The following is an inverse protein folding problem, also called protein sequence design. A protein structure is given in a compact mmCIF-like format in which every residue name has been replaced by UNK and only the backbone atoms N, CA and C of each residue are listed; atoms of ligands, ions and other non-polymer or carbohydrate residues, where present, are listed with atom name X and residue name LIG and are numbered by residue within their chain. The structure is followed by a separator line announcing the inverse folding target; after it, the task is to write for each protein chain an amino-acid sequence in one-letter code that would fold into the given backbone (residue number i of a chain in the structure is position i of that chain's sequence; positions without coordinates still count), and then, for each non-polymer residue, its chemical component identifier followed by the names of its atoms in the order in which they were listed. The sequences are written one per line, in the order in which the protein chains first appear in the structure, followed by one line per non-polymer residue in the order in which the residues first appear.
data_IF_800071123413
#
_entry.id   IF_800071123413
#
_cell.length_a   1.000
_cell.length_b   1.000
_cell.length_c   1.000
_cell.angle_alpha   90.00
_cell.angle_beta   90.00
_cell.angle_gamma   90.00
#
_symmetry.space_group_name_H-M   'P 1'
#
loop_
_entity.id
_entity.type
_entity.pdbx_description
1 polymer ?
#
# COMPACT_ATOMS: atom_id res chain seq x y z
N UNK A 1 -19.52 8.39 33.31
CA UNK A 1 -20.77 7.84 32.24
C UNK A 1 -20.69 8.04 30.59
N UNK A 2 -19.47 7.46 30.51
CA UNK A 2 -19.02 7.27 28.95
C UNK A 2 -18.15 5.92 28.41
N UNK A 3 -18.73 4.64 29.14
CA UNK A 3 -18.61 3.23 29.26
C UNK A 3 -19.25 2.57 28.46
N UNK A 4 -20.37 3.18 27.73
CA UNK A 4 -21.56 1.72 27.22
C UNK A 4 -21.39 2.22 26.15
N UNK A 5 -20.69 2.95 24.96
CA UNK A 5 -20.51 3.06 23.85
C UNK A 5 -19.08 2.09 23.04
N UNK A 6 -18.13 2.33 23.80
CA UNK A 6 -17.37 1.21 23.16
C UNK A 6 -17.78 -0.43 22.86
N UNK A 7 -18.67 -0.83 23.87
CA UNK A 7 -19.49 -2.40 23.29
C UNK A 7 -19.74 -2.54 22.20
N UNK A 8 -20.47 -1.50 21.50
CA UNK A 8 -21.55 -1.96 20.08
C UNK A 8 -20.10 -2.08 18.96
N UNK A 9 -19.28 -1.77 19.03
CA UNK A 9 -18.24 -1.57 18.02
C UNK A 9 -17.30 -2.79 17.86
N UNK A 10 -17.39 -4.07 19.16
CA UNK A 10 -16.76 -5.30 18.92
C UNK A 10 -16.97 -6.24 18.36
N UNK A 11 -16.44 -6.24 16.87
CA UNK A 11 -16.55 -7.53 15.83
C UNK A 11 -16.70 -8.67 16.80
N UNK A 12 -17.88 -10.13 15.79
CA UNK A 12 -18.09 -10.59 16.25
C UNK A 12 -16.99 -12.37 16.51
N UNK A 13 -16.11 -11.83 16.42
CA UNK A 13 -15.03 -12.76 16.56
C UNK A 13 -14.50 -12.77 17.74
N UNK A 14 -14.67 -12.43 19.18
CA UNK A 14 -14.36 -12.22 20.46
C UNK A 14 -14.90 -13.70 20.62
N UNK A 15 -14.45 -14.39 21.30
CA UNK A 15 -14.69 -15.68 22.49
C UNK A 15 -15.70 -14.60 23.71
N UNK A 16 -16.51 -14.51 24.59
CA UNK A 16 -16.84 -14.28 25.35
C UNK A 16 -15.89 -13.89 26.56
N UNK A 17 -15.25 -14.85 26.76
CA UNK A 17 -14.55 -14.95 27.95
C UNK A 17 -12.91 -14.58 27.91
N UNK A 18 -12.17 -13.92 26.60
CA UNK A 18 -11.35 -13.76 26.69
C UNK A 18 -11.14 -12.18 26.45
N UNK A 19 -12.03 -11.63 26.14
CA UNK A 19 -12.50 -10.28 25.76
C UNK A 19 -12.28 -9.68 27.34
N UNK A 20 -13.57 -10.30 28.34
CA UNK A 20 -13.47 -10.16 29.51
C UNK A 20 -12.20 -10.40 30.69
N UNK A 21 -11.59 -11.15 30.40
CA UNK A 21 -10.25 -10.77 30.86
C UNK A 21 -8.93 -9.67 30.26
N UNK A 22 -8.99 -9.01 28.79
CA UNK A 22 -7.87 -8.10 28.68
C UNK A 22 -9.09 -7.07 29.16
N UNK A 23 -10.04 -6.50 29.38
CA UNK A 23 -11.14 -5.39 29.74
C UNK A 23 -10.40 -5.56 31.45
N UNK A 24 -10.42 -6.64 32.03
CA UNK A 24 -9.99 -6.74 33.60
C UNK A 24 -8.76 -6.09 33.75
N UNK A 25 -7.44 -6.68 32.57
CA UNK A 25 -6.03 -6.32 33.27
C UNK A 25 -6.17 -5.25 32.35
N UNK A 26 -6.57 -4.36 31.49
CA UNK A 26 -6.38 -2.69 30.84
C UNK A 26 -7.01 -2.07 31.84
N UNK A 27 -7.90 -2.45 32.91
CA UNK A 27 -8.93 -1.49 33.36
C UNK A 27 -7.66 -0.81 34.80
N UNK A 28 -6.65 -1.45 34.31
CA UNK A 28 -5.46 -1.15 36.00
C UNK A 28 -4.58 -0.24 35.93
N UNK A 29 -4.28 -0.43 34.11
CA UNK A 29 -3.09 0.11 33.72
C UNK A 29 -3.28 1.45 33.51
N UNK A 30 -2.28 1.91 33.98
CA UNK A 30 -2.02 3.94 33.39
C UNK A 30 -2.14 3.95 32.19
N UNK A 31 -3.05 4.81 32.12
CA UNK A 31 -3.15 5.53 30.30
C UNK A 31 -2.29 5.33 29.08
N UNK A 32 -0.89 5.74 29.41
CA UNK A 32 0.08 5.68 28.69
C UNK A 32 0.54 4.36 28.05
N UNK A 33 0.36 3.50 29.03
CA UNK A 33 0.63 2.06 29.06
C UNK A 33 -1.01 1.06 28.25
N UNK A 34 -1.62 1.43 28.66
CA UNK A 34 -3.00 1.44 27.60
C UNK A 34 -3.34 1.09 26.45
N UNK A 35 -2.35 2.26 25.60
CA UNK A 35 -2.44 2.47 24.18
C UNK A 35 -1.37 1.50 23.86
N UNK A 36 -0.05 1.50 24.38
CA UNK A 36 0.91 0.61 23.96
C UNK A 36 0.68 -0.55 24.07
N UNK A 37 -0.36 -1.51 24.98
CA UNK A 37 -0.74 -2.86 25.10
C UNK A 37 -1.39 -3.24 24.03
N UNK A 38 -3.04 -2.00 24.00
CA UNK A 38 -3.56 -2.51 22.94
C UNK A 38 -2.90 -2.19 21.59
N UNK A 39 -1.45 -1.54 21.34
CA UNK A 39 -1.35 -1.48 20.07
C UNK A 39 -0.05 -3.07 19.81
N UNK A 40 0.36 -3.64 20.72
CA UNK A 40 0.98 -4.89 21.13
C UNK A 40 0.54 -6.05 21.15
N UNK A 41 -0.87 -5.77 21.71
CA UNK A 41 -1.52 -7.07 21.57
C UNK A 41 -2.55 -7.06 20.30
N UNK A 42 -2.75 -6.04 19.63
CA UNK A 42 -3.12 -6.15 18.28
C UNK A 42 -2.25 -6.38 17.34
N UNK A 43 -0.69 -6.19 16.81
CA UNK A 43 0.01 -6.63 16.67
C UNK A 43 0.59 -8.38 16.58
N UNK A 44 0.22 -8.58 17.98
CA UNK A 44 0.31 -10.17 18.69
C UNK A 44 -0.62 -11.10 17.72
N UNK A 45 -2.01 -10.52 17.56
CA UNK A 45 -3.42 -11.68 16.28
C UNK A 45 -2.96 -11.16 15.48
N UNK A 46 -2.00 -10.20 14.52
CA UNK A 46 -2.02 -10.24 12.98
C UNK A 46 -1.72 -12.05 12.45
N UNK A 47 -1.98 -11.90 11.82
CA UNK A 47 -1.83 -13.83 11.14
C UNK A 47 -0.52 -13.67 10.18
N UNK A 48 0.09 -14.24 9.98
CA UNK A 48 0.77 -14.19 9.09
C UNK A 48 0.51 -14.56 7.34
N UNK A 49 -0.56 -13.62 7.48
CA UNK A 49 -1.10 -13.55 5.99
C UNK A 49 -0.42 -11.45 5.12
N UNK A 50 -0.21 -12.05 3.88
CA UNK A 50 0.33 -10.66 3.00
C UNK A 50 -0.99 -10.49 2.59
N UNK A 51 -0.80 -8.82 2.55
CA UNK A 51 -2.36 -8.42 1.66
C UNK A 51 -1.59 -7.90 0.57
N UNK A 52 -1.66 -7.79 -0.90
CA UNK A 52 -1.09 -7.57 -1.95
C UNK A 52 -2.35 -7.21 -2.69
N UNK A 53 -1.88 -5.53 -3.00
CA UNK A 53 -3.17 -4.74 -3.96
C UNK A 53 -2.49 -4.40 -5.02
N UNK A 54 -3.36 -4.92 -6.37
CA UNK A 54 -3.13 -4.33 -7.11
C UNK A 54 -3.84 -3.06 -7.51
N UNK A 55 -4.33 -2.12 -8.51
CA UNK A 55 -5.06 -1.06 -9.07
C UNK A 55 -6.26 -1.97 -9.71
N UNK A 56 -6.04 -2.35 -10.89
CA UNK A 56 -6.42 -2.99 -12.11
C UNK A 56 -5.94 -4.66 -11.99
N UNK A 57 -7.04 -5.66 -12.51
CA UNK A 57 -6.91 -6.50 -13.15
C UNK A 57 -5.46 -7.48 -13.50
N UNK A 58 -5.09 -6.49 -14.48
CA UNK A 58 -3.93 -6.86 -15.21
C UNK A 58 -2.67 -7.03 -14.14
N UNK A 59 -2.69 -6.10 -13.01
CA UNK A 59 -1.96 -6.45 -12.50
C UNK A 59 -1.77 -7.52 -11.30
N UNK A 60 -2.85 -7.82 -10.69
CA UNK A 60 -3.14 -9.04 -10.28
C UNK A 60 -3.49 -10.61 -10.91
N UNK A 61 -4.04 -10.28 -11.95
CA UNK A 61 -4.56 -11.71 -12.17
C UNK A 61 -3.68 -12.52 -12.13
N UNK A 62 -2.45 -12.68 -12.68
CA UNK A 62 -1.35 -13.43 -12.85
C UNK A 62 -0.69 -14.10 -11.61
N UNK A 63 -0.80 -13.18 -10.51
CA UNK A 63 -0.59 -13.54 -9.12
C UNK A 63 -1.73 -14.68 -8.75
N UNK A 64 -2.82 -14.05 -9.06
CA UNK A 64 -3.88 -14.80 -8.78
C UNK A 64 -4.32 -16.30 -9.54
N UNK A 65 -3.71 -16.44 -10.61
CA UNK A 65 -3.60 -17.58 -10.86
C UNK A 65 -2.59 -18.34 -10.43
N UNK A 66 -1.66 -18.14 -9.94
CA UNK A 66 -0.22 -18.70 -9.46
C UNK A 66 -0.80 -19.05 -8.03
N UNK A 67 -1.74 -18.55 -7.58
CA UNK A 67 -1.64 -18.94 -5.79
C UNK A 67 -2.61 -20.15 -5.84
N UNK A 68 -1.61 -20.59 -4.53
CA UNK A 68 -1.98 -22.17 -4.54
C UNK A 68 -3.44 -22.02 -3.64
N UNK A 69 -4.16 -23.18 -2.92
CA UNK A 69 -4.70 -23.23 -1.94
C UNK A 69 -6.11 -22.40 -2.26
N UNK A 70 -6.29 -21.45 -3.48
CA UNK A 70 -6.96 -20.35 -3.84
C UNK A 70 -8.63 -20.89 -3.49
N UNK A 71 -9.02 -19.54 -2.79
CA UNK A 71 -10.41 -19.66 -2.50
C UNK A 71 -10.75 -17.94 -2.49
N UNK A 72 -11.79 -17.98 -3.03
CA UNK A 72 -12.33 -16.52 -3.66
C UNK A 72 -13.23 -15.98 -2.49
N UNK A 73 -13.22 -14.93 -1.80
CA UNK A 73 -14.32 -14.42 -1.09
C UNK A 73 -14.69 -13.26 -1.31
N UNK A 74 -16.10 -12.78 -1.06
CA UNK A 74 -16.31 -11.79 -1.47
C UNK A 74 -16.69 -11.09 -0.33
N UNK A 75 -16.62 -9.54 -0.14
CA UNK A 75 -16.71 -8.49 1.36
C UNK A 75 -17.10 -7.35 0.64
N UNK A 76 -18.39 -6.97 0.83
CA UNK A 76 -18.97 -6.08 -0.18
C UNK A 76 -19.25 -6.03 -1.67
N UNK A 77 -17.85 -4.82 -2.31
CA UNK A 77 -17.75 -4.77 -3.02
C UNK A 77 -16.72 -5.39 -4.04
N UNK A 78 -15.89 -5.68 -3.00
CA UNK A 78 -14.85 -6.30 -3.36
C UNK A 78 -14.56 -7.97 -3.51
N UNK A 79 -13.73 -8.78 -4.28
CA UNK A 79 -13.46 -10.00 -4.70
C UNK A 79 -12.19 -10.44 -4.33
N UNK A 80 -11.66 -10.96 -3.06
CA UNK A 80 -10.54 -11.05 -2.53
C UNK A 80 -10.35 -12.83 -2.84
N UNK A 81 -8.40 -12.88 -3.50
CA UNK A 81 -8.31 -14.22 -3.75
C UNK A 81 -7.45 -14.63 -2.43
N UNK A 82 -7.96 -15.54 -1.26
CA UNK A 82 -6.69 -15.87 -0.32
C UNK A 82 -6.51 -17.51 -0.99
N UNK A 83 -5.06 -16.93 -0.60
CA UNK A 83 -4.11 -19.12 -0.76
C UNK A 83 -2.67 -18.59 -0.46
N UNK A 84 -1.84 -19.09 -1.05
CA UNK A 84 -0.73 -19.27 -0.83
C UNK A 84 0.25 -18.99 -1.67
N UNK A 85 1.06 -18.25 -1.99
CA UNK A 85 2.46 -17.71 -3.27
C UNK A 85 3.63 -17.97 -2.89
N UNK A 86 4.31 -18.65 -3.54
CA UNK A 86 6.02 -18.97 -3.01
C UNK A 86 5.98 -19.21 -1.46
N UNK A 87 4.59 -19.96 -1.41
CA UNK A 87 5.13 -20.54 0.10
C UNK A 87 4.09 -19.48 1.53
N UNK A 88 3.81 -18.48 0.96
CA UNK A 88 3.71 -17.56 2.10
C UNK A 88 1.91 -17.58 2.01
N UNK A 89 1.02 -17.39 2.78
CA UNK A 89 -0.37 -17.21 2.72
C UNK A 89 -0.75 -15.42 2.62
N UNK A 90 -1.26 -15.55 1.53
CA UNK A 90 -1.62 -14.31 0.82
C UNK A 90 -3.08 -14.29 0.57
N UNK A 91 -3.35 -12.67 0.60
CA UNK A 91 -4.65 -12.21 0.22
C UNK A 91 -4.85 -11.61 -0.77
N UNK A 92 -5.10 -11.28 -2.00
CA UNK A 92 -5.21 -10.92 -3.26
C UNK A 92 -6.72 -9.93 -3.52
N UNK A 93 -6.38 -8.79 -4.17
CA UNK A 93 -7.61 -7.98 -4.21
C UNK A 93 -7.07 -7.13 -5.48
N UNK A 94 -8.05 -6.97 -6.24
CA UNK A 94 -7.58 -5.70 -6.97
C UNK A 94 -8.82 -4.84 -6.71
N UNK A 95 -7.62 -3.49 -6.42
CA UNK A 95 -8.65 -1.73 -5.91
C UNK A 95 -9.91 -1.40 -6.73
N UNK A 96 -9.29 -1.05 -7.67
CA UNK A 96 -10.09 0.06 -8.80
C UNK A 96 -9.23 0.94 -8.89
N UNK A 97 -8.53 1.81 -9.94
CA UNK A 97 -8.39 3.18 -9.98
C UNK A 97 -8.64 3.97 -8.98
N UNK A 98 -7.65 4.77 -8.24
CA UNK A 98 -8.03 6.31 -7.99
C UNK A 98 -8.12 5.74 -6.65
N UNK A 99 -7.87 6.77 -5.60
CA UNK A 99 -7.66 7.48 -4.02
C UNK A 99 -8.80 6.20 -3.71
N UNK A 100 -9.95 7.04 -3.48
CA UNK A 100 -11.17 6.45 -2.80
C UNK A 100 -11.56 5.18 -3.08
N UNK A 101 -10.99 4.01 -4.50
CA UNK A 101 -11.17 3.34 -4.75
C UNK A 101 -10.17 2.31 -3.64
N UNK A 102 -8.69 2.99 -3.90
CA UNK A 102 -7.41 2.02 -2.79
C UNK A 102 -8.22 1.98 -1.69
N UNK A 103 -8.48 3.38 -1.15
CA UNK A 103 -8.51 3.53 0.40
C UNK A 103 -9.34 2.60 1.06
N UNK A 104 -11.15 2.24 0.14
CA UNK A 104 -12.06 1.66 0.75
C UNK A 104 -11.69 0.37 0.37
N UNK A 105 -10.96 -0.22 -0.39
CA UNK A 105 -10.32 -1.67 -0.37
C UNK A 105 -9.60 -2.25 0.19
N UNK A 106 -8.05 -0.96 0.36
CA UNK A 106 -7.42 -1.45 1.60
C UNK A 106 -7.71 -2.16 3.11
N UNK A 107 -8.95 -0.70 3.60
CA UNK A 107 -9.59 -0.68 4.63
C UNK A 107 -10.55 -2.40 5.06
N UNK A 108 -11.15 -2.57 3.80
CA UNK A 108 -11.94 -3.98 3.42
C UNK A 108 -11.09 -5.45 3.87
N UNK A 109 -9.99 -5.10 3.64
CA UNK A 109 -8.78 -6.04 3.04
C UNK A 109 -8.09 -6.34 4.67
N UNK A 110 -8.26 -4.96 5.86
CA UNK A 110 -7.76 -5.15 6.61
C UNK A 110 -8.75 -5.74 7.83
N UNK A 111 -10.01 -5.01 7.57
CA UNK A 111 -11.11 -5.56 7.88
C UNK A 111 -11.53 -7.16 8.25
N UNK A 112 -11.06 -7.59 7.04
CA UNK A 112 -11.57 -9.19 6.59
C UNK A 112 -10.82 -10.41 7.16
N UNK A 113 -9.17 -9.72 7.03
CA UNK A 113 -8.30 -10.64 6.89
C UNK A 113 -7.09 -10.14 7.88
N UNK A 114 -7.09 -9.18 8.27
CA UNK A 114 -6.16 -8.45 9.59
C UNK A 114 -4.53 -8.99 9.03
N UNK A 115 -4.14 -8.69 7.92
CA UNK A 115 -2.87 -8.89 7.25
C UNK A 115 -1.49 -8.58 7.94
N UNK A 116 -0.69 -9.01 8.28
CA UNK A 116 0.56 -8.84 9.14
C UNK A 116 1.19 -7.78 8.27
N UNK A 117 1.41 -7.54 7.19
CA UNK A 117 2.24 -6.36 5.81
C UNK A 117 0.93 -6.23 4.65
N UNK A 118 1.18 -5.05 4.45
CA UNK A 118 0.72 -5.11 2.79
C UNK A 118 1.82 -4.95 1.70
N UNK A 119 1.21 -5.28 0.46
CA UNK A 119 2.08 -4.90 -0.47
C UNK A 119 1.22 -4.22 -1.59
N UNK A 120 1.72 -3.03 -2.19
CA UNK A 120 1.14 -2.63 -3.36
C UNK A 120 1.98 -2.67 -4.59
N UNK A 121 1.08 -3.11 -5.59
CA UNK A 121 1.87 -3.57 -6.67
C UNK A 121 1.08 -3.13 -7.76
N UNK A 122 2.22 -2.57 -8.81
CA UNK A 122 1.85 -1.95 -10.12
C UNK A 122 2.55 -1.41 -10.82
N UNK A 123 2.20 -0.32 -11.72
CA UNK A 123 3.18 0.51 -12.56
C UNK A 123 3.22 2.03 -12.23
N UNK A 124 3.82 2.89 -12.70
CA UNK A 124 3.97 4.22 -12.40
C UNK A 124 4.65 4.91 -14.06
N UNK A 125 4.49 6.33 -13.77
CA UNK A 125 5.61 7.49 -14.93
C UNK A 125 6.51 7.86 -13.53
N UNK A 126 7.69 7.47 -14.59
CA UNK A 126 8.72 8.10 -14.04
C UNK A 126 9.10 9.34 -13.97
N UNK A 127 9.15 10.10 -12.79
CA UNK A 127 9.47 11.57 -12.30
C UNK A 127 11.17 11.70 -12.41
N UNK A 128 11.78 11.09 -11.69
CA UNK A 128 13.09 11.38 -11.56
C UNK A 128 13.60 11.09 -12.74
N UNK A 129 14.70 12.00 -12.91
CA UNK A 129 15.41 11.68 -14.30
C UNK A 129 16.20 10.42 -14.76
N UNK A 130 17.04 9.72 -13.75
CA UNK A 130 17.15 8.58 -13.47
C UNK A 130 17.17 7.63 -13.66
N UNK A 131 15.36 7.31 -13.61
CA UNK A 131 14.55 6.19 -13.35
C UNK A 131 14.05 6.12 -14.92
N UNK A 132 14.10 4.91 -15.47
CA UNK A 132 13.42 4.75 -16.81
C UNK A 132 12.19 3.84 -16.98
N UNK A 133 11.60 3.79 -18.26
CA UNK A 133 10.92 2.37 -18.54
C UNK A 133 11.09 1.27 -18.30
N UNK A 134 10.39 0.37 -17.58
CA UNK A 134 10.64 -1.07 -16.87
C UNK A 134 12.02 -0.92 -15.95
N UNK A 135 12.10 -0.38 -14.79
CA UNK A 135 13.27 0.42 -13.84
C UNK A 135 11.74 0.09 -12.71
N UNK A 136 12.07 -0.61 -11.45
CA UNK A 136 11.56 -1.07 -10.59
C UNK A 136 11.97 0.23 -9.46
N UNK A 137 10.81 1.31 -8.86
CA UNK A 137 10.87 1.57 -8.16
C UNK A 137 10.58 1.09 -6.23
N UNK A 138 11.44 0.68 -5.38
CA UNK A 138 11.00 0.62 -4.34
C UNK A 138 10.41 1.87 -3.18
N UNK A 139 9.35 1.75 -2.84
CA UNK A 139 8.80 3.57 -1.79
C UNK A 139 9.78 3.67 -0.60
N UNK A 140 10.48 4.66 -0.66
CA UNK A 140 10.79 4.86 1.06
C UNK A 140 9.59 5.66 1.91
N UNK A 141 8.78 6.59 1.45
CA UNK A 141 8.02 7.01 1.83
C UNK A 141 6.31 7.46 0.23
N UNK A 142 4.98 7.53 0.79
CA UNK A 142 4.09 7.91 -0.28
C UNK A 142 3.70 9.24 0.32
N UNK A 143 2.94 9.99 -0.84
CA UNK A 143 2.25 11.21 -0.53
C UNK A 143 0.95 11.56 -1.51
N UNK A 144 0.30 12.35 -1.00
CA UNK A 144 -0.90 13.12 -1.81
C UNK A 144 -0.46 14.17 -2.41
N UNK A 145 -0.12 14.40 -3.89
CA UNK A 145 0.53 15.43 -4.47
C UNK A 145 -0.88 16.87 -4.59
N UNK A 146 -2.27 16.12 -4.59
CA UNK A 146 -3.46 16.86 -5.18
C UNK A 146 -3.83 17.11 -3.75
N UNK A 147 -3.33 17.00 -2.72
CA UNK A 147 -4.01 17.28 -1.38
C UNK A 147 -3.30 18.86 -1.01
N UNK A 148 -4.30 19.95 -1.21
CA UNK A 148 -3.99 21.32 -0.95
C UNK A 148 -5.22 22.10 -0.03
N UNK A 149 -3.89 22.25 1.04
CA UNK A 149 -4.48 23.18 1.82
C UNK A 149 -3.52 24.32 2.59
N UNK A 150 -3.17 24.67 1.76
CA UNK A 150 -2.04 25.73 1.71
C UNK A 150 -2.86 27.48 2.30
N UNK A 151 -4.07 27.54 1.79
CA UNK A 151 -5.06 28.31 2.66
C UNK A 151 -4.90 28.70 3.68
N UNK A 152 -4.73 27.39 4.59
CA UNK A 152 -4.79 27.16 5.80
C UNK A 152 -3.51 27.35 6.87
N UNK A 153 -2.45 27.28 5.79
CA UNK A 153 -0.74 27.16 6.17
C UNK A 153 -0.49 26.03 6.26
N UNK A 154 -0.95 25.22 5.82
CA UNK A 154 -0.18 23.82 6.02
C UNK A 154 0.36 23.69 4.59
N UNK A 155 1.27 22.84 4.20
CA UNK A 155 2.45 22.86 3.74
C UNK A 155 1.79 22.24 2.19
N UNK A 156 1.71 22.18 0.77
CA UNK A 156 1.54 21.39 0.24
C UNK A 156 1.45 19.96 -0.11
N UNK A 157 0.38 19.07 0.01
CA UNK A 157 0.76 17.48 0.23
C UNK A 157 -0.09 17.53 1.56
N UNK A 158 0.60 18.10 2.15
CA UNK A 158 0.13 17.95 3.91
C UNK A 158 -1.63 18.01 4.08
N UNK A 159 -2.24 16.41 4.48
CA UNK A 159 -3.38 16.35 4.70
C UNK A 159 -3.90 17.08 5.88
N UNK A 160 -4.87 18.08 6.52
CA UNK A 160 -4.69 18.95 7.60
C UNK A 160 -4.82 17.61 9.06
N UNK A 161 -4.39 18.13 10.11
CA UNK A 161 -4.05 17.61 11.21
C UNK A 161 -3.51 15.73 11.47
N UNK A 162 -3.14 15.54 10.43
CA UNK A 162 -2.22 14.66 9.94
C UNK A 162 -0.61 14.93 10.17
N UNK A 163 0.12 14.17 11.18
CA UNK A 163 1.32 14.57 11.52
C UNK A 163 2.32 14.50 10.52
N UNK A 164 2.15 13.13 9.79
CA UNK A 164 2.97 13.17 8.81
C UNK A 164 2.34 13.72 7.22
N UNK A 165 3.68 14.23 6.55
CA UNK A 165 3.56 14.95 5.01
C UNK A 165 3.34 13.67 4.05
N UNK A 166 3.96 12.96 4.67
CA UNK A 166 4.48 11.91 3.81
C UNK A 166 4.28 9.97 4.90
N UNK A 167 4.11 9.06 4.08
CA UNK A 167 3.57 7.95 4.86
C UNK A 167 4.69 7.18 4.66
N UNK A 168 5.85 6.72 5.27
CA UNK A 168 7.13 5.94 4.72
C UNK A 168 6.58 4.78 5.40
N UNK A 169 7.05 4.13 4.16
CA UNK A 169 7.36 2.30 4.25
C UNK A 169 8.11 1.95 5.35
N UNK A 170 8.05 0.62 5.03
CA UNK A 170 8.25 -0.25 6.69
C UNK A 170 9.84 -0.89 6.12
N UNK A 171 10.83 -0.48 6.99
CA UNK A 171 12.14 -0.62 6.44
C UNK A 171 12.72 -2.05 6.09
N UNK A 172 12.84 -2.40 6.62
CA UNK A 172 12.53 -3.87 6.69
C UNK A 172 11.95 -4.69 5.64
N UNK A 173 10.55 -3.96 4.51
CA UNK A 173 10.06 -4.67 3.71
C UNK A 173 11.34 -3.82 2.10
N UNK A 174 11.52 -2.31 2.58
CA UNK A 174 12.45 -1.63 2.03
C UNK A 174 14.01 -2.66 1.94
N UNK A 175 14.51 -2.75 2.44
CA UNK A 175 15.31 -3.75 2.83
C UNK A 175 16.23 -4.93 1.86
N UNK A 176 15.03 -6.05 2.45
CA UNK A 176 14.12 -7.49 1.26
C UNK A 176 14.05 -6.85 0.07
N UNK A 177 13.18 -5.80 -0.71
CA UNK A 177 13.07 -5.41 -1.70
C UNK A 177 14.24 -5.03 -2.63
N UNK A 178 15.02 -4.41 -1.93
CA UNK A 178 16.20 -4.11 -2.14
C UNK A 178 17.43 -5.08 -2.87
N UNK A 179 17.37 -5.88 -1.76
CA UNK A 179 18.12 -7.29 -1.89
C UNK A 179 17.68 -7.76 -2.82
N UNK A 180 16.58 -8.27 -2.87
CA UNK A 180 15.65 -8.94 -4.29
C UNK A 180 16.92 -8.67 -5.53
N UNK A 181 15.60 -6.79 -5.38
CA UNK A 181 15.79 -6.47 -6.78
C UNK A 181 17.69 -6.39 -7.32
N UNK A 182 18.57 -6.16 -6.36
CA UNK A 182 20.13 -6.57 -6.75
C UNK A 182 20.00 -7.75 -7.32
N UNK A 183 19.10 -9.04 -7.07
CA UNK A 183 19.80 -10.49 -7.83
C UNK A 183 19.23 -10.70 -9.12
N UNK A 184 18.34 -9.86 -8.95
CA UNK A 184 17.48 -9.83 -10.61
C UNK A 184 17.93 -9.29 -11.19
N UNK A 185 17.44 -9.54 -13.15
CA UNK A 185 18.30 -9.00 -14.01
C UNK A 185 17.30 -8.63 -14.94
N UNK A 186 17.57 -7.33 -15.91
CA UNK A 186 16.36 -7.15 -16.78
C UNK A 186 16.47 -5.66 -16.19
N UNK A 187 16.57 -5.18 -14.91
CA UNK A 187 15.84 -3.36 -14.75
C UNK A 187 16.87 -3.09 -13.90
N UNK A 188 17.15 -1.76 -13.03
CA UNK A 188 17.28 -1.39 -11.80
C UNK A 188 16.14 -1.41 -10.98
N UNK A 189 16.79 -1.30 -9.61
CA UNK A 189 16.44 -0.90 -8.99
C UNK A 189 16.72 0.19 -7.80
N UNK A 190 15.57 1.17 -7.85
CA UNK A 190 15.84 2.82 -7.25
C UNK A 190 14.74 2.49 -5.54
N UNK A 191 15.67 3.05 -4.98
CA UNK A 191 14.78 3.61 -3.44
C UNK A 191 14.27 5.33 -3.38
N UNK A 192 12.83 5.70 -3.70
CA UNK A 192 12.26 7.05 -3.80
C UNK A 192 11.00 7.20 -3.42
N UNK A 193 10.48 8.46 -3.32
CA UNK A 193 9.31 8.47 -3.30
C UNK A 193 7.85 8.37 -4.03
N UNK A 194 6.92 7.81 -3.93
CA UNK A 194 5.85 7.42 -4.89
C UNK A 194 5.02 8.90 -4.24
N UNK A 195 4.59 9.39 -5.54
CA UNK A 195 4.09 10.89 -5.19
C UNK A 195 2.01 9.88 -6.01
N UNK A 196 0.74 10.39 -5.52
CA UNK A 196 -0.09 9.74 -5.55
C UNK A 196 -1.22 11.21 -5.92
N UNK A 197 -1.78 10.65 -7.23
CA UNK A 197 -2.93 11.47 -7.57
C UNK A 197 -4.32 11.41 -8.20
N UNK A 198 -5.33 11.65 -8.18
CA UNK A 198 -6.09 11.57 -9.45
C UNK A 198 -6.46 11.84 -10.78
N UNK A 199 -5.12 11.71 -10.88
CA UNK A 199 -4.94 11.95 -12.53
C UNK A 199 -3.51 11.31 -13.10
N UNK A 200 -3.98 11.56 -14.80
CA UNK A 200 -2.79 10.81 -15.04
C UNK A 200 -1.89 11.62 -15.75
N UNK A 201 -0.26 11.84 -15.04
CA UNK A 201 0.24 12.60 -15.30
C UNK A 201 1.06 12.78 -17.29
N UNK A 202 0.73 13.55 -17.98
CA UNK A 202 1.74 13.43 -19.35
C UNK A 202 1.66 14.81 -19.71
N UNK A 203 1.83 15.86 -19.16
CA UNK A 203 2.94 16.64 -18.84
C UNK A 203 4.13 17.00 -18.35
N UNK A 204 5.15 17.91 -19.30
CA UNK A 204 6.18 17.95 -18.74
C UNK A 204 6.33 19.07 -17.93
N UNK A 205 5.13 19.93 -17.88
CA UNK A 205 5.20 21.14 -16.21
C UNK A 205 4.99 20.15 -15.31
N UNK A 206 4.06 19.56 -15.54
CA UNK A 206 3.40 19.11 -14.26
C UNK A 206 4.66 17.55 -13.85
N UNK A 207 5.09 17.02 -14.82
CA UNK A 207 6.48 16.01 -14.27
C UNK A 207 7.65 16.86 -13.58
N UNK A 208 7.88 18.34 -13.90
CA UNK A 208 8.67 18.86 -13.49
C UNK A 208 8.41 19.93 -12.21
N UNK A 209 6.92 20.06 -12.06
CA UNK A 209 6.38 20.65 -10.91
C UNK A 209 6.72 19.57 -9.88
N UNK A 210 5.86 18.05 -10.00
CA UNK A 210 6.28 16.73 -9.18
C UNK A 210 7.57 16.51 -8.31
N UNK A 211 8.42 16.58 -9.45
CA UNK A 211 9.92 16.56 -9.20
C UNK A 211 10.40 17.75 -8.43
N UNK A 212 10.20 18.95 -8.77
CA UNK A 212 10.92 19.86 -7.69
C UNK A 212 10.33 20.15 -6.45
N UNK A 213 8.67 20.28 -6.32
CA UNK A 213 8.40 20.52 -5.21
C UNK A 213 8.23 18.73 -4.22
N UNK A 214 7.85 17.78 -4.47
CA UNK A 214 7.67 16.78 -3.53
C UNK A 214 9.02 16.20 -3.70
N UNK A 215 10.11 16.26 -4.74
CA UNK A 215 11.08 15.36 -4.55
C UNK A 215 10.98 14.00 -5.19
N UNK A 216 9.54 14.00 -5.92
CA UNK A 216 9.09 12.81 -6.50
C UNK A 216 10.34 12.04 -7.07
N UNK A 217 10.23 10.21 -7.19
CA UNK A 217 10.43 9.78 -8.05
C UNK A 217 9.62 9.08 -9.13
N UNK A 218 8.43 8.27 -8.71
CA UNK A 218 7.35 8.61 -9.72
C UNK A 218 6.24 8.62 -9.58
N UNK A 219 5.14 9.14 -10.03
CA UNK A 219 3.76 9.46 -10.09
C UNK A 219 2.95 8.00 -10.23
N UNK A 220 1.59 7.92 -9.66
CA UNK A 220 0.55 6.92 -9.97
C UNK A 220 -0.77 7.63 -9.12
N UNK A 221 -1.49 6.77 -8.84
CA UNK A 221 -2.76 6.99 -8.46
C UNK A 221 -3.66 6.71 -7.07
N UNK A 222 -2.94 5.67 -6.53
CA UNK A 222 -3.36 4.91 -5.67
C UNK A 222 -2.55 4.59 -4.62
N UNK A 223 -1.24 4.86 -4.38
CA UNK A 223 -0.33 4.15 -3.24
C UNK A 223 -0.06 4.72 -2.22
N UNK A 224 -0.28 6.40 -1.96
CA UNK A 224 -0.57 7.01 -0.58
C UNK A 224 -1.61 7.16 -0.10
N UNK A 225 -2.71 6.68 -1.01
CA UNK A 225 -4.22 6.70 -0.32
C UNK A 225 -4.25 4.92 0.25
N UNK A 226 -3.51 3.90 -0.05
CA UNK A 226 -3.43 2.46 0.62
C UNK A 226 -2.40 2.89 1.77
N UNK A 227 -1.09 3.33 1.93
CA UNK A 227 -0.27 3.75 2.68
C UNK A 227 -0.83 4.60 3.46
N UNK A 228 -1.96 5.57 4.11
CA UNK A 228 -2.54 6.55 4.82
C UNK A 228 -3.64 5.19 5.60
N UNK A 229 -4.20 4.35 5.02
CA UNK A 229 -5.24 3.57 5.40
C UNK A 229 -4.08 2.51 6.52
N UNK A 230 -3.43 1.59 5.60
CA UNK A 230 -2.31 1.08 6.31
C UNK A 230 -1.48 1.48 7.64
N UNK A 231 -0.91 2.96 7.57
CA UNK A 231 -0.56 3.57 8.42
C UNK A 231 -2.22 3.65 9.28
N UNK A 232 -2.79 4.36 9.23
CA UNK A 232 -4.22 4.55 10.34
C UNK A 232 -4.40 3.50 11.22
N UNK A 233 -4.31 1.88 10.44
CA UNK A 233 -4.16 0.97 10.95
C UNK A 233 -3.46 -0.30 11.81
N UNK A 234 -2.28 0.97 12.02
CA UNK A 234 -0.87 0.08 11.52
C UNK A 234 -0.51 -0.79 11.43
N UNK A 235 -0.77 -1.26 10.25
CA UNK A 235 -0.08 -2.52 9.37
C UNK A 235 1.05 -1.75 8.07
N UNK A 236 1.76 -2.24 8.46
CA UNK A 236 2.81 -2.45 7.70
C UNK A 236 3.00 -2.13 6.16
N UNK A 237 3.24 -1.41 5.69
CA UNK A 237 3.56 -1.30 3.70
C UNK A 237 4.92 -1.15 3.27
N UNK A 238 4.19 -1.39 1.75
CA UNK A 238 5.50 -1.51 1.26
C UNK A 238 5.03 -0.88 -0.46
N UNK A 239 5.06 -0.20 -1.23
CA UNK A 239 4.85 0.67 -2.55
C UNK A 239 5.79 0.32 -3.58
N UNK A 240 5.12 -0.70 -4.61
CA UNK A 240 6.56 -1.84 -5.44
C UNK A 240 5.86 -0.88 -7.39
N UNK A 241 6.11 -0.19 -7.96
CA UNK A 241 6.00 0.20 -8.76
C UNK A 241 7.10 -0.21 -10.58
N UNK A 242 6.86 -0.81 -11.40
CA UNK A 242 7.54 -0.98 -12.18
C UNK A 242 7.10 0.28 -13.21
N UNK A 243 8.17 1.06 -13.76
CA UNK A 243 8.01 2.43 -14.95
C UNK A 243 7.23 2.08 -16.16
N UNK A 244 6.33 2.41 -16.39
CA UNK A 244 5.30 2.30 -17.68
C UNK A 244 5.81 2.91 -18.59
N UNK A 245 5.75 4.11 -18.76
CA UNK A 245 5.89 5.61 -18.98
C UNK A 245 6.73 6.61 -18.05
N UNK A 246 7.02 7.56 -18.85
CA UNK A 246 8.01 9.21 -18.52
C UNK A 246 7.27 9.85 -18.03
N UNK A 247 6.23 9.92 -17.92
CA UNK A 247 4.94 11.31 -17.23
C UNK A 247 5.01 12.26 -18.58
N UNK A 248 5.40 12.44 -18.99
CA UNK A 248 5.50 13.07 -20.25
C UNK A 248 4.45 13.32 -21.05
N UNK A 249 4.70 14.30 -22.19
CA UNK A 249 3.66 14.08 -23.47
C UNK A 249 3.74 12.61 -24.38
N UNK A 250 4.58 11.82 -24.24
CA UNK A 250 4.96 10.78 -24.50
C UNK A 250 4.26 9.53 -23.60
N UNK A 251 3.96 9.70 -22.38
CA UNK A 251 3.25 9.14 -21.72
C UNK A 251 2.53 7.95 -22.27
N UNK A 252 1.16 8.53 -22.60
CA UNK A 252 -0.18 7.71 -23.31
C UNK A 252 0.68 6.42 -23.88
N UNK A 253 1.16 7.47 -25.11
CA UNK A 253 2.35 5.81 -25.99
C UNK A 253 2.68 5.14 -25.46
N UNK A 254 4.04 5.83 -24.93
CA UNK A 254 5.21 4.71 -24.01
C UNK A 254 4.62 3.77 -22.80
N UNK A 255 3.09 3.69 -22.19
CA UNK A 255 2.24 3.57 -21.46
C UNK A 255 1.30 2.25 -22.23
N UNK A 256 0.97 2.77 -23.32
CA UNK A 256 0.34 1.19 -23.83
C UNK A 256 1.46 0.45 -24.69
N UNK A 257 2.09 0.79 -24.57
CA UNK A 257 3.64 -0.41 -25.65
C UNK A 257 4.41 -0.70 -24.39
N UNK A 258 4.51 -0.80 -23.11
CA UNK A 258 5.39 -1.24 -22.12
C UNK A 258 4.45 -1.35 -20.62
N UNK A 259 3.31 -1.06 -20.54
CA UNK A 259 2.16 -1.69 -19.06
C UNK A 259 2.32 -3.18 -19.38
N UNK A 260 2.40 -4.07 -20.02
CA UNK A 260 2.04 -5.66 -20.10
C UNK A 260 3.46 -5.89 -19.78
N UNK A 261 5.11 -5.40 -19.86
CA UNK A 261 6.27 -6.16 -19.54
C UNK A 261 6.51 -5.40 -18.43
N UNK A 262 5.88 -4.10 -17.70
CA UNK A 262 5.96 -3.50 -16.34
C UNK A 262 5.40 -4.18 -15.37
N UNK A 263 3.97 -4.87 -15.91
CA UNK A 263 3.47 -5.75 -15.23
C UNK A 263 3.79 -7.24 -14.93
N UNK A 264 4.41 -7.47 -16.47
CA UNK A 264 4.97 -9.33 -16.08
C UNK A 264 6.26 -9.32 -15.00
N UNK A 265 7.01 -8.50 -15.08
CA UNK A 265 8.11 -7.82 -14.45
C UNK A 265 7.89 -7.17 -13.05
N UNK A 266 6.77 -6.62 -12.58
CA UNK A 266 6.10 -6.67 -11.09
C UNK A 266 5.60 -8.03 -10.57
N UNK A 267 4.90 -8.82 -11.43
CA UNK A 267 4.90 -10.06 -10.95
C UNK A 267 6.02 -11.13 -10.85
N UNK A 268 6.80 -11.31 -11.61
CA UNK A 268 8.10 -12.06 -10.91
C UNK A 268 8.90 -11.31 -10.14
N UNK A 269 8.57 -10.02 -9.80
CA UNK A 269 9.60 -9.76 -8.69
C UNK A 269 8.37 -9.99 -7.14
N UNK A 270 7.21 -9.93 -6.97
CA UNK A 270 6.45 -9.96 -6.32
C UNK A 270 6.23 -11.17 -5.43
N UNK A 271 6.53 -12.50 -6.48
CA UNK A 271 7.61 -13.81 -6.32
C UNK A 271 8.55 -13.97 -5.66
N UNK A 272 8.96 -13.30 -6.16
CA UNK A 272 11.08 -13.53 -5.89
C UNK A 272 10.65 -13.03 -4.40
N UNK A 273 10.40 -11.77 -3.79
CA UNK A 273 9.95 -11.12 -2.88
C UNK A 273 9.29 -12.01 -1.59
N UNK A 274 8.56 -12.43 -2.38
CA UNK A 274 7.48 -13.47 -1.29
C UNK A 274 8.50 -14.69 -0.34
N UNK A 275 9.51 -15.06 -1.20
CA UNK A 275 10.58 -16.34 -0.91
C UNK A 275 11.29 -15.28 0.16
#
# INVERSE_FOLDING_TARGET
MYYGSLIHFCNPFFGKNEFSKIIQVVQFMPDAIKTDAIKTYAVKRRGKMIGIIGAMEEEVAKLKELCEDREEIQKGPYFFVKGKLSGQEVVLCKAGIGKVNAAACTQALIDAFSPEQIINTGVAGAIAEEIHVLDLLVSKDALQYDMDATEFGYPLGQIPREEDLAFPAEERMIEKALAVGKSMQGFHTFLGRVVTGDCFVSSQEKKEFLRKEFQASCCEMEGAAIAQIARKNGVPFLILRFISDEANTKAPMTYTEFERKAIAQSVDFVLEFLK
#
